data_IF_068315907593
#
_entry.id   IF_068315907593
#
_cell.length_a   1.000
_cell.length_b   1.000
_cell.length_c   1.000
_cell.angle_alpha   90.00
_cell.angle_beta   90.00
_cell.angle_gamma   90.00
#
_symmetry.space_group_name_H-M   'P 1'
#
loop_
_entity.id
_entity.type
_entity.pdbx_description
1 polymer ?
#
# COMPACT_ATOMS: atom_id res chain seq x y z
N UNK A 1 -18.05 -3.53 -2.57
CA UNK A 1 -16.27 -3.61 -3.59
C UNK A 1 -16.33 -1.84 -3.56
N UNK A 2 -15.12 -1.71 -2.85
CA UNK A 2 -14.56 -0.12 -2.68
C UNK A 2 -14.16 0.51 -3.48
N UNK A 3 -14.73 1.68 -4.16
CA UNK A 3 -14.25 2.46 -5.33
C UNK A 3 -12.86 2.82 -4.58
N UNK A 4 -11.79 2.56 -5.98
CA UNK A 4 -10.38 3.42 -5.85
C UNK A 4 -10.37 4.61 -4.82
N UNK A 5 -9.85 4.38 -3.80
CA UNK A 5 -9.33 5.51 -2.98
C UNK A 5 -9.27 6.86 -3.84
N UNK A 6 -10.30 7.93 -3.94
CA UNK A 6 -10.79 8.73 -5.04
C UNK A 6 -9.77 9.47 -4.77
N UNK A 7 -8.46 10.22 -4.11
CA UNK A 7 -8.00 10.83 -4.37
C UNK A 7 -6.25 10.56 -5.49
N UNK A 8 -6.61 8.74 -5.41
CA UNK A 8 -5.04 8.44 -6.17
C UNK A 8 -5.53 7.88 -7.60
N UNK A 9 -7.13 7.90 -8.09
CA UNK A 9 -7.46 7.54 -9.24
C UNK A 9 -7.57 8.35 -10.11
N UNK A 10 -7.26 9.85 -10.09
CA UNK A 10 -6.75 10.81 -11.20
C UNK A 10 -5.51 10.12 -11.69
N UNK A 11 -4.28 9.68 -10.83
CA UNK A 11 -2.42 9.61 -10.55
C UNK A 11 -2.61 8.47 -11.26
N UNK A 12 -3.59 7.12 -11.17
CA UNK A 12 -3.47 5.58 -12.14
C UNK A 12 -4.56 5.01 -12.46
N UNK A 13 -4.96 5.83 -13.76
CA UNK A 13 -5.79 6.06 -15.04
C UNK A 13 -6.17 4.63 -14.84
N UNK A 14 -4.93 3.77 -15.05
CA UNK A 14 -4.81 2.10 -15.68
C UNK A 14 -5.24 1.03 -14.70
N UNK A 15 -5.40 1.54 -13.36
CA UNK A 15 -5.98 0.62 -12.12
C UNK A 15 -7.60 1.58 -11.72
N UNK A 16 -8.44 0.67 -11.91
CA UNK A 16 -9.65 1.21 -11.68
C UNK A 16 -10.22 0.60 -10.20
N UNK A 17 -9.82 -0.19 -9.59
CA UNK A 17 -9.92 -1.26 -8.41
C UNK A 17 -8.80 -1.80 -7.04
N UNK A 18 -9.34 -1.05 -6.40
CA UNK A 18 -8.74 -1.97 -5.18
C UNK A 18 -8.88 -2.93 -4.36
N UNK A 19 -7.72 -4.18 -4.44
CA UNK A 19 -7.81 -5.58 -4.64
C UNK A 19 -7.30 -6.14 -3.68
N UNK A 20 -6.95 -5.24 -2.47
CA UNK A 20 -6.22 -5.23 -1.39
C UNK A 20 -4.96 -4.39 -0.98
N UNK A 21 -4.37 -4.40 0.48
CA UNK A 21 -3.44 -3.84 1.13
C UNK A 21 -2.70 -4.57 1.99
N UNK A 22 -1.36 -4.48 2.35
CA UNK A 22 -0.90 -4.83 2.98
C UNK A 22 -0.77 -4.29 4.94
N UNK A 23 -0.13 -4.69 5.89
CA UNK A 23 0.21 -4.61 6.58
C UNK A 23 0.55 -2.86 6.95
N UNK A 24 1.58 -2.66 5.87
CA UNK A 24 2.23 -1.08 6.31
C UNK A 24 1.76 -0.77 5.23
N UNK A 25 0.39 -0.83 4.85
CA UNK A 25 -0.21 0.09 3.64
C UNK A 25 -0.37 0.63 2.26
N UNK A 26 0.61 -0.38 1.54
CA UNK A 26 0.62 -0.67 0.59
C UNK A 26 -0.51 -0.95 -0.13
N UNK A 27 -0.88 -0.51 -1.19
CA UNK A 27 -1.97 -0.81 -1.64
C UNK A 27 -2.16 -1.48 -3.58
N UNK A 28 -2.75 -2.79 -2.95
CA UNK A 28 -2.79 -3.78 -4.23
C UNK A 28 -4.05 -3.28 -5.61
N UNK A 29 -3.91 -3.01 -6.60
CA UNK A 29 -4.32 -2.50 -7.43
C UNK A 29 -4.87 -3.05 -8.90
N UNK A 30 -5.56 -3.12 -9.44
CA UNK A 30 -6.33 -3.69 -10.69
C UNK A 30 -6.74 -2.88 -11.63
N UNK A 31 -6.52 -3.09 -12.83
CA UNK A 31 -7.54 -2.62 -13.75
C UNK A 31 -8.00 -4.02 -14.27
N UNK A 32 -9.24 -4.12 -14.22
CA UNK A 32 -10.30 -4.63 -14.78
C UNK A 32 -10.29 -4.92 -15.95
N UNK A 33 -10.67 -3.92 -16.97
CA UNK A 33 -10.46 -4.24 -18.33
C UNK A 33 -9.01 -4.58 -19.42
N UNK A 34 -7.80 -4.30 -18.61
CA UNK A 34 -6.54 -4.31 -19.10
C UNK A 34 -6.34 -5.93 -18.43
N UNK A 35 -6.66 -6.28 -17.10
CA UNK A 35 -5.64 -7.42 -16.60
C UNK A 35 -5.05 -6.88 -15.89
N UNK A 36 -4.80 -5.66 -15.86
CA UNK A 36 -3.31 -4.66 -14.93
C UNK A 36 -3.23 -4.88 -13.84
N UNK A 37 -2.07 -5.42 -12.74
CA UNK A 37 -2.23 -5.25 -11.41
C UNK A 37 -0.54 -4.83 -11.35
N UNK A 38 -1.05 -3.71 -10.28
CA UNK A 38 0.15 -2.90 -9.41
C UNK A 38 -0.06 -2.68 -7.93
N UNK A 39 1.29 -2.48 -7.73
CA UNK A 39 1.13 -2.02 -6.20
C UNK A 39 1.25 -0.32 -5.76
N UNK A 40 0.89 0.24 -5.15
CA UNK A 40 0.78 1.52 -4.83
C UNK A 40 1.98 1.39 -3.66
N UNK A 41 2.98 2.54 -3.43
CA UNK A 41 3.80 2.69 -2.29
C UNK A 41 3.24 3.90 -1.72
N UNK A 42 2.21 4.04 -0.88
CA UNK A 42 2.12 5.43 -0.21
C UNK A 42 3.34 6.77 -0.16
N UNK A 43 4.58 6.18 0.56
CA UNK A 43 4.88 7.28 1.08
C UNK A 43 5.95 7.49 -0.28
N UNK A 44 6.08 6.78 -1.67
CA UNK A 44 6.70 7.42 -2.74
C UNK A 44 6.22 7.98 -3.85
N UNK A 45 5.15 8.18 -3.23
CA UNK A 45 3.79 8.66 -4.40
C UNK A 45 3.63 8.22 -6.33
N UNK A 46 4.18 6.80 -5.75
CA UNK A 46 4.46 5.60 -6.91
C UNK A 46 3.67 4.95 -6.74
N UNK A 47 3.07 4.55 -7.91
CA UNK A 47 2.70 2.94 -8.29
C UNK A 47 3.69 2.31 -9.08
N UNK A 48 4.06 1.04 -8.97
CA UNK A 48 4.65 -0.26 -10.08
C UNK A 48 3.45 -0.91 -10.63
N UNK A 49 3.58 -0.89 -11.97
CA UNK A 49 2.80 -2.19 -12.47
C UNK A 49 3.88 -3.26 -12.79
N UNK A 50 3.12 -4.69 -12.49
CA UNK A 50 3.47 -5.70 -12.34
C UNK A 50 3.30 -6.27 -13.85
N UNK A 51 2.45 -5.89 -14.67
CA UNK A 51 1.66 -6.09 -15.61
C UNK A 51 0.76 -7.24 -16.00
N UNK A 52 -0.08 -7.91 -16.86
CA UNK A 52 -1.17 -8.33 -16.80
C UNK A 52 -1.17 -9.77 -16.05
N UNK A 53 -2.46 -9.99 -15.39
CA UNK A 53 -2.35 -11.42 -14.37
C UNK A 53 -3.99 -11.78 -15.34
N UNK A 54 -4.38 -12.80 -15.11
CA UNK A 54 -5.73 -13.44 -15.42
C UNK A 54 -6.43 -13.37 -14.38
N UNK A 55 -6.28 -12.90 -12.98
CA UNK A 55 -6.63 -12.53 -12.27
C UNK A 55 -5.40 -12.23 -11.07
N UNK A 56 -6.65 -11.80 -9.88
CA UNK A 56 -6.44 -11.07 -8.82
C UNK A 56 -5.05 -12.38 -7.61
N UNK A 57 -5.90 -13.71 -7.92
CA UNK A 57 -5.49 -14.96 -7.59
C UNK A 57 -4.38 -15.21 -7.74
N UNK A 58 -3.91 -15.05 -9.49
CA UNK A 58 -2.74 -15.23 -9.75
C UNK A 58 -1.47 -14.65 -9.59
N UNK A 59 -1.89 -13.14 -9.86
CA UNK A 59 -1.29 -11.83 -9.13
C UNK A 59 -0.58 -12.26 -7.71
N UNK A 60 -1.43 -12.62 -6.56
CA UNK A 60 -1.25 -12.74 -5.02
C UNK A 60 -0.14 -14.02 -5.16
N UNK A 61 -0.55 -14.90 -5.84
CA UNK A 61 0.60 -16.58 -6.21
C UNK A 61 1.65 -15.99 -6.61
N UNK A 62 1.75 -15.25 -7.42
CA UNK A 62 3.14 -14.57 -8.18
C UNK A 62 3.96 -13.56 -7.54
N UNK A 63 3.57 -12.39 -7.57
CA UNK A 63 3.57 -11.41 -7.03
C UNK A 63 4.21 -11.48 -5.03
N UNK A 64 2.82 -11.28 -4.67
CA UNK A 64 3.22 -11.79 -2.67
C UNK A 64 4.02 -13.07 -2.70
N UNK A 65 3.98 -13.92 -3.21
CA UNK A 65 5.03 -15.06 -3.25
C UNK A 65 6.60 -14.58 -3.66
N UNK A 66 6.60 -13.72 -4.17
CA UNK A 66 7.95 -13.53 -4.92
C UNK A 66 9.36 -13.24 -3.54
N UNK A 67 9.89 -13.87 -3.22
CA UNK A 67 11.08 -13.66 -2.14
C UNK A 67 11.60 -12.00 -2.23
N UNK A 68 12.34 -11.61 -3.69
CA UNK A 68 12.20 -10.02 -3.43
C UNK A 68 11.12 -9.36 -2.93
N UNK A 69 10.23 -9.48 -3.47
CA UNK A 69 8.45 -9.00 -3.28
C UNK A 69 8.25 -8.50 -1.87
N UNK A 70 8.37 -9.86 -1.23
CA UNK A 70 7.78 -10.35 -0.05
C UNK A 70 8.79 -9.16 1.27
N UNK A 71 10.42 -9.54 0.96
CA UNK A 71 11.24 -8.90 1.66
C UNK A 71 11.07 -7.11 1.63
N UNK A 72 11.01 -6.51 -0.17
CA UNK A 72 10.99 -5.07 -0.27
C UNK A 72 9.94 -4.66 0.07
N UNK A 73 8.55 -5.07 0.28
CA UNK A 73 6.49 -4.48 0.49
C UNK A 73 6.57 -5.13 1.62
N UNK A 74 6.59 -6.33 1.72
CA UNK A 74 5.57 -7.06 2.59
C UNK A 74 6.31 -6.80 4.69
N UNK A 75 7.62 -7.29 4.23
CA UNK A 75 9.02 -6.57 4.94
C UNK A 75 8.36 -7.83 6.22
N UNK A 76 7.98 -8.93 6.11
CA UNK A 76 7.52 -9.51 7.26
C UNK A 76 8.25 -9.84 8.38
N UNK A 77 9.58 -9.53 8.57
CA UNK A 77 10.07 -9.90 9.56
C UNK A 77 9.99 -8.11 10.34
N UNK A 78 10.01 -7.57 9.84
CA UNK A 78 9.28 -5.99 10.04
C UNK A 78 8.10 -5.67 10.86
N UNK A 79 7.04 -6.57 9.83
CA UNK A 79 5.51 -6.13 10.81
C UNK A 79 5.48 -7.13 11.77
N UNK A 80 6.39 -8.02 11.91
CA UNK A 80 6.38 -8.96 13.14
C UNK A 80 6.52 -8.09 14.22
N UNK A 81 8.12 -7.31 14.06
CA UNK A 81 8.55 -6.60 15.80
C UNK A 81 7.25 -5.36 15.84
N UNK A 82 7.37 -4.92 14.66
CA UNK A 82 5.63 -3.75 14.95
C UNK A 82 4.94 -4.76 15.98
N UNK A 83 3.94 -5.66 15.20
CA UNK A 83 3.03 -6.39 16.08
C UNK A 83 3.48 -7.01 17.17
N UNK A 84 4.22 -7.63 17.34
CA UNK A 84 4.35 -7.85 18.97
C UNK A 84 4.55 -6.51 19.78
N UNK A 85 5.01 -5.52 19.65
CA UNK A 85 4.48 -3.74 20.52
C UNK A 85 3.56 -3.92 20.48
N UNK A 86 2.43 -3.22 19.07
CA UNK A 86 1.28 -3.10 18.83
C UNK A 86 0.41 -3.82 19.09
N UNK A 87 0.54 -5.15 18.74
CA UNK A 87 -0.94 -5.83 19.48
C UNK A 87 -1.17 -6.18 17.55
N UNK A 88 -2.26 -7.12 17.06
CA UNK A 88 -2.87 -7.25 16.11
C UNK A 88 -3.50 -6.54 15.13
N UNK A 89 -3.69 -5.98 13.82
CA UNK A 89 -4.36 -5.14 13.32
C UNK A 89 -5.91 -5.76 13.35
N UNK A 90 -7.15 -4.92 13.38
CA UNK A 90 -8.24 -5.11 13.46
C UNK A 90 -8.46 -4.59 11.69
N UNK A 91 -10.18 -5.08 11.24
CA UNK A 91 -10.44 -4.55 10.10
C UNK A 91 -9.97 -3.07 9.42
N UNK A 92 -9.46 -2.97 8.40
CA UNK A 92 -9.22 -2.03 7.81
C UNK A 92 -7.89 -0.77 8.77
N UNK A 93 -7.25 -1.55 9.80
CA UNK A 93 -6.29 -1.16 10.11
C UNK A 93 -5.13 -1.25 9.80
N UNK A 94 -3.56 -0.63 9.16
CA UNK A 94 -2.54 -0.94 9.33
C UNK A 94 -1.40 -0.27 10.06
N UNK A 95 -0.49 -0.24 9.78
CA UNK A 95 0.67 0.05 10.49
C UNK A 95 1.30 1.53 10.09
N UNK A 96 1.40 2.21 10.49
CA UNK A 96 1.58 4.00 9.78
C UNK A 96 2.93 4.24 10.24
N UNK A 97 3.91 4.97 9.77
CA UNK A 97 5.57 5.24 10.45
C UNK A 97 4.77 6.20 11.07
N UNK A 98 5.15 7.15 11.84
CA UNK A 98 4.61 8.12 12.84
C UNK A 98 5.86 8.77 13.24
N UNK A 99 6.69 10.09 13.17
CA UNK A 99 5.89 10.80 11.91
C UNK A 99 6.52 10.03 10.37
N UNK A 100 5.88 10.87 9.30
CA UNK A 100 5.80 9.92 8.05
C UNK A 100 7.02 10.14 7.89
N UNK A 101 7.65 9.62 7.01
CA UNK A 101 8.80 9.31 6.26
C UNK A 101 9.23 10.50 5.36
N UNK A 102 8.26 10.81 5.04
CA UNK A 102 8.32 12.07 3.64
C UNK A 102 8.26 13.63 4.51
N UNK A 103 7.81 13.58 6.05
CA UNK A 103 8.49 14.56 6.68
C UNK A 103 9.55 14.82 7.69
N UNK A 104 10.78 13.85 7.52
CA UNK A 104 11.50 13.08 8.47
C UNK A 104 11.41 12.52 9.07
N UNK A 105 10.48 11.52 9.60
CA UNK A 105 10.27 10.15 10.29
C UNK A 105 11.50 8.94 9.38
N UNK A 106 11.17 7.76 10.43
CA UNK A 106 11.91 6.91 10.18
C UNK A 106 10.83 5.66 9.90
N UNK A 107 10.87 4.31 8.99
CA UNK A 107 10.43 3.21 8.81
C UNK A 107 11.18 2.14 10.26
N UNK A 108 11.46 2.71 10.89
CA UNK A 108 12.06 1.80 12.22
C UNK A 108 10.97 1.62 13.14
N UNK A 109 10.86 0.13 13.52
CA UNK A 109 9.94 -0.78 14.16
C UNK A 109 8.94 0.45 15.26
N UNK A 110 10.18 1.18 16.05
CA UNK A 110 9.52 1.65 17.09
C UNK A 110 8.67 2.52 17.06
N UNK A 111 8.37 3.38 15.38
CA UNK A 111 8.08 4.83 14.82
C UNK A 111 6.68 4.49 14.48
N UNK A 112 5.93 3.09 14.53
CA UNK A 112 4.92 3.03 13.82
C UNK A 112 3.98 3.04 14.90
N UNK A 113 2.54 3.45 14.53
CA UNK A 113 1.35 3.03 15.17
C UNK A 113 0.28 2.78 14.13
N UNK A 114 -0.60 2.31 14.89
CA UNK A 114 -1.96 1.50 14.51
C UNK A 114 -3.26 2.66 13.42
N UNK A 115 -3.26 2.81 12.51
CA UNK A 115 -4.36 3.86 11.41
C UNK A 115 -5.36 3.08 10.74
N UNK A 116 -6.40 3.57 10.46
CA UNK A 116 -7.12 3.61 9.07
C UNK A 116 -6.86 3.34 7.96
N UNK A 117 -6.49 2.49 7.16
CA UNK A 117 -6.26 2.61 5.54
C UNK A 117 -6.13 3.44 4.87
N UNK A 118 -7.70 3.82 5.08
CA UNK A 118 -8.56 4.89 4.45
C UNK A 118 -8.19 6.15 4.36
N UNK A 119 -7.88 6.82 5.64
CA UNK A 119 -7.24 7.81 6.28
C UNK A 119 -5.96 8.19 6.16
N UNK A 120 -5.59 6.71 5.93
CA UNK A 120 -3.66 7.02 5.97
C UNK A 120 -3.85 7.69 4.62
N UNK A 121 -4.47 6.48 3.47
CA UNK A 121 -4.15 6.98 1.88
C UNK A 121 -4.70 8.90 1.63
N UNK A 122 -6.07 8.90 2.14
CA UNK A 122 -6.32 10.48 2.20
C UNK A 122 -5.21 11.52 2.28
N UNK A 123 -4.87 11.36 3.72
CA UNK A 123 -4.07 12.15 4.63
C UNK A 123 -2.64 12.20 3.40
N UNK A 124 -1.81 10.72 3.05
CA UNK A 124 -0.54 10.85 2.09
C UNK A 124 -0.95 11.46 0.80
N UNK A 125 -2.31 11.11 0.12
CA UNK A 125 -2.62 11.87 -1.40
C UNK A 125 -2.55 13.69 -0.63
N UNK A 126 -3.06 14.31 0.30
CA UNK A 126 -3.36 15.49 0.35
C UNK A 126 -2.18 15.99 0.76
N UNK A 127 -0.61 15.44 1.32
CA UNK A 127 0.57 16.05 1.47
C UNK A 127 1.25 15.82 -0.09
N UNK A 128 0.39 14.88 -1.02
CA UNK A 128 1.52 14.65 -2.17
C UNK A 128 0.55 15.57 -3.35
N UNK A 129 -0.60 15.25 -3.63
CA UNK A 129 -1.22 16.35 -4.40
C UNK A 129 -1.33 17.52 -4.34
N UNK A 130 -0.02 18.42 -3.58
CA UNK A 130 0.68 19.79 -3.81
C UNK A 130 1.62 19.99 -4.71
N UNK A 131 1.74 18.64 -5.66
CA UNK A 131 2.99 18.97 -6.39
C UNK A 131 3.02 18.27 -7.40
N UNK A 132 2.34 19.66 -8.65
CA UNK A 132 2.31 19.58 -10.11
C UNK A 132 3.77 19.38 -10.67
N UNK A 133 3.61 18.04 -10.92
CA UNK A 133 5.01 17.71 -11.80
C UNK A 133 4.45 16.92 -13.56
#
# INVERSE_FOLDING_TARGET
MAEAAPAWAPHFRQFDTVVGYSDLGHVFMAGRDTGEHGVLHPYRSAAKSYGRFSDTTEFANTILRDPGFAEAVLRPGHVQEIRDRLGPLGPDQVYIATPYPFVGGTEAPETYDIGDVWVFLDIVAQFQGNTPG
#
